data_IF_484503022390
#
_entry.id   IF_484503022390
#
_cell.length_a   1.000
_cell.length_b   1.000
_cell.length_c   1.000
_cell.angle_alpha   90.00
_cell.angle_beta   90.00
_cell.angle_gamma   90.00
#
_symmetry.space_group_name_H-M   'P 1'
#
loop_
_entity.id
_entity.type
_entity.pdbx_description
1 polymer ?
#
# COMPACT_ATOMS: atom_id res chain seq x y z
N UNK A 1 21.35 4.70 -17.39
CA UNK A 1 21.83 5.06 -15.71
C UNK A 1 20.54 5.42 -15.60
N UNK A 2 19.93 5.00 -14.60
CA UNK A 2 18.21 5.38 -14.38
C UNK A 2 18.32 6.96 -13.40
N UNK A 3 17.28 7.84 -13.90
CA UNK A 3 17.44 8.87 -13.29
C UNK A 3 16.94 8.97 -12.12
N UNK A 4 16.69 8.06 -11.22
CA UNK A 4 16.53 7.82 -9.93
C UNK A 4 16.79 7.19 -9.12
N UNK A 5 18.24 8.74 -8.74
CA UNK A 5 18.75 8.39 -7.48
C UNK A 5 17.92 7.71 -6.00
N UNK A 6 17.54 8.72 -6.10
CA UNK A 6 16.42 8.85 -4.47
C UNK A 6 15.36 7.85 -4.96
N UNK A 7 15.23 7.38 -3.35
CA UNK A 7 13.71 6.33 -3.52
C UNK A 7 13.07 6.47 -2.28
N UNK A 8 11.90 6.62 -2.21
CA UNK A 8 10.68 6.59 -1.44
C UNK A 8 10.67 5.67 -0.36
N UNK A 9 10.56 6.37 0.84
CA UNK A 9 10.21 5.18 1.48
C UNK A 9 8.92 5.39 2.37
N UNK A 10 7.88 4.17 2.59
CA UNK A 10 6.73 4.54 3.08
C UNK A 10 6.93 3.44 4.54
N UNK A 11 6.29 3.32 5.80
CA UNK A 11 5.94 2.49 6.69
C UNK A 11 4.44 2.25 6.94
N UNK A 12 3.87 1.20 7.64
CA UNK A 12 2.58 0.59 7.50
C UNK A 12 2.70 0.97 8.94
N UNK A 13 1.58 0.61 9.44
CA UNK A 13 0.96 0.67 10.59
C UNK A 13 -0.87 0.09 10.55
N UNK A 14 -0.50 -1.43 11.18
CA UNK A 14 -1.75 -1.58 11.02
C UNK A 14 -2.59 -1.07 12.53
N UNK A 15 -3.16 -0.52 12.40
CA UNK A 15 -3.92 0.26 13.73
C UNK A 15 -5.45 -0.27 14.20
N UNK A 16 -5.69 -0.99 13.40
CA UNK A 16 -6.80 -2.18 14.31
C UNK A 16 -6.91 -3.89 13.10
N UNK A 17 -6.64 -4.67 13.38
CA UNK A 17 -5.70 -5.92 12.99
C UNK A 17 -7.03 -7.22 12.85
N UNK A 18 -7.39 -7.57 11.76
CA UNK A 18 -7.96 -8.97 11.80
C UNK A 18 -9.35 -9.25 12.56
N UNK A 19 -9.92 -7.82 11.92
CA UNK A 19 -11.51 -7.74 12.35
C UNK A 19 -12.55 -8.22 10.96
N UNK A 20 -11.57 -7.95 10.16
CA UNK A 20 -12.55 -7.87 8.51
C UNK A 20 -13.43 -8.63 8.34
N UNK A 21 -14.63 -8.60 8.05
CA UNK A 21 -16.13 -9.72 7.57
C UNK A 21 -15.29 -9.82 6.14
N UNK A 22 -14.71 -9.23 5.26
CA UNK A 22 -14.85 -9.33 3.85
C UNK A 22 -14.16 -10.45 3.36
N UNK A 23 -14.70 -10.82 2.33
CA UNK A 23 -14.02 -12.24 1.64
C UNK A 23 -13.00 -11.91 0.83
N UNK A 24 -11.81 -11.22 0.83
CA UNK A 24 -10.87 -10.88 -0.04
C UNK A 24 -10.14 -11.80 0.13
N UNK A 25 -9.97 -13.22 -0.81
CA UNK A 25 -8.79 -14.56 -0.85
C UNK A 25 -7.53 -14.10 -0.85
N UNK A 26 -6.77 -13.15 -1.07
CA UNK A 26 -5.51 -12.68 -0.49
C UNK A 26 -5.06 -12.26 1.19
N UNK A 27 -6.50 -11.80 1.69
CA UNK A 27 -6.27 -11.28 3.00
C UNK A 27 -5.92 -11.90 4.12
N UNK A 28 -5.10 -12.47 5.13
CA UNK A 28 -5.46 -12.95 6.23
C UNK A 28 -6.00 -12.20 7.54
N UNK A 29 -6.25 -10.95 7.24
CA UNK A 29 -6.88 -10.15 8.46
C UNK A 29 -8.47 -10.82 8.38
N UNK A 30 -9.07 -11.37 7.08
CA UNK A 30 -10.14 -11.50 6.95
C UNK A 30 -10.77 -12.24 7.84
N UNK A 31 -11.60 -12.54 9.06
CA UNK A 31 -12.10 -13.37 9.82
C UNK A 31 -12.07 -15.09 9.38
N UNK A 32 -12.53 -15.02 7.90
CA UNK A 32 -13.44 -16.06 7.01
C UNK A 32 -12.27 -17.13 6.96
N UNK A 33 -11.13 -16.77 6.95
CA UNK A 33 -9.62 -17.56 6.50
C UNK A 33 -9.03 -18.23 7.62
N UNK A 34 -9.84 -17.63 8.53
CA UNK A 34 -8.21 -17.93 10.15
C UNK A 34 -6.83 -17.85 10.40
N UNK A 35 -6.60 -17.16 9.15
CA UNK A 35 -5.25 -17.09 9.74
C UNK A 35 -4.69 -16.95 10.91
N UNK A 36 -3.45 -17.50 11.30
CA UNK A 36 -2.75 -17.00 12.46
C UNK A 36 -1.97 -16.18 12.32
N UNK A 37 -2.93 -14.67 13.09
CA UNK A 37 -2.25 -13.16 12.79
C UNK A 37 -2.43 -12.45 14.43
N UNK A 38 -1.77 -11.48 14.68
CA UNK A 38 -2.12 -11.00 15.99
C UNK A 38 -3.59 -10.21 14.99
N UNK A 39 -4.43 -10.68 16.45
CA UNK A 39 -5.77 -9.79 16.70
C UNK A 39 -5.90 -8.95 17.68
N UNK A 40 -6.59 -7.41 17.32
CA UNK A 40 -6.78 -6.42 18.30
C UNK A 40 -7.68 -5.09 17.55
N UNK A 41 -8.24 -4.64 18.61
CA UNK A 41 -9.07 -3.38 18.19
C UNK A 41 -7.97 -1.87 17.52
N UNK A 42 -8.83 -0.89 18.30
CA UNK A 42 -7.97 -0.06 18.05
C UNK A 42 -6.70 0.33 18.93
N UNK A 43 -4.98 0.27 18.35
CA UNK A 43 -3.86 0.86 18.58
C UNK A 43 -4.32 1.87 19.98
N UNK A 44 -3.75 1.88 21.08
CA UNK A 44 -3.51 3.53 21.72
C UNK A 44 -2.63 4.49 20.82
N UNK A 45 -3.21 5.63 21.04
CA UNK A 45 -2.89 6.99 20.41
C UNK A 45 -1.19 7.24 20.20
N UNK A 46 -0.99 6.84 21.17
CA UNK A 46 0.35 7.13 22.28
C UNK A 46 1.63 6.40 21.65
N UNK A 47 1.10 4.89 21.49
CA UNK A 47 1.99 3.89 20.31
C UNK A 47 1.78 4.25 18.86
N UNK A 48 0.88 4.56 18.32
CA UNK A 48 0.57 5.23 17.01
C UNK A 48 1.93 6.31 16.64
N UNK A 49 2.05 7.03 17.38
CA UNK A 49 3.09 8.13 17.49
C UNK A 49 4.40 7.83 17.76
N UNK A 50 4.67 6.97 18.99
CA UNK A 50 5.60 5.76 19.00
C UNK A 50 6.31 5.57 17.62
N UNK A 51 5.47 4.61 17.00
CA UNK A 51 5.56 3.95 16.18
C UNK A 51 6.10 4.79 14.75
N UNK A 52 5.40 5.56 14.68
CA UNK A 52 5.16 7.47 13.49
C UNK A 52 6.89 7.69 13.90
N UNK A 53 7.51 7.94 15.21
CA UNK A 53 8.51 8.49 15.07
C UNK A 53 9.86 7.51 14.92
N UNK A 54 9.54 6.52 15.02
CA UNK A 54 10.07 5.17 14.81
C UNK A 54 10.29 4.97 13.43
N UNK A 55 9.55 5.07 12.53
CA UNK A 55 9.27 4.97 11.07
C UNK A 55 9.87 6.18 10.33
N UNK A 56 9.75 7.49 10.93
CA UNK A 56 10.41 8.85 10.38
C UNK A 56 11.87 8.73 10.61
N UNK A 57 12.63 8.59 11.80
CA UNK A 57 13.96 8.45 12.35
C UNK A 57 14.34 6.95 11.28
N UNK A 58 13.96 6.12 10.32
CA UNK A 58 14.48 4.97 9.77
C UNK A 58 14.38 5.90 8.45
N UNK A 59 13.80 7.30 7.83
CA UNK A 59 13.83 7.84 6.53
C UNK A 59 12.48 7.52 6.32
N UNK A 60 11.03 6.57 6.57
CA UNK A 60 10.22 7.10 6.11
C UNK A 60 9.88 8.43 6.14
N UNK A 61 9.20 8.77 4.64
CA UNK A 61 8.52 9.75 4.11
C UNK A 61 6.89 9.89 4.11
N UNK A 62 6.71 8.51 3.99
CA UNK A 62 5.24 8.17 4.32
C UNK A 62 4.47 7.33 5.45
N UNK A 63 3.55 7.61 5.81
CA UNK A 63 2.73 6.88 7.37
C UNK A 63 1.38 6.06 6.49
N UNK A 64 1.19 4.70 6.57
CA UNK A 64 -0.26 4.41 6.37
C UNK A 64 -0.58 4.30 7.73
N UNK A 65 -1.81 4.88 7.79
CA UNK A 65 -2.45 4.44 8.89
C UNK A 65 -3.59 3.73 8.50
N UNK A 66 -3.46 1.90 8.92
CA UNK A 66 -4.35 0.95 7.48
C UNK A 66 -5.02 0.30 9.15
N UNK A 67 -6.43 0.25 8.95
CA UNK A 67 -7.26 -0.54 9.35
C UNK A 67 -7.95 -1.79 8.83
N UNK A 68 -8.40 -2.59 9.31
CA UNK A 68 -8.98 -4.16 9.01
C UNK A 68 -10.89 -3.59 8.54
N UNK A 69 -11.39 -4.30 7.37
CA UNK A 69 -12.66 -4.06 7.37
C UNK A 69 -12.96 -3.35 6.36
N UNK A 70 -14.30 -3.49 5.79
CA UNK A 70 -14.93 -2.80 4.26
C UNK A 70 -14.65 -1.63 4.08
N UNK A 71 -14.67 -0.59 4.70
CA UNK A 71 -14.68 0.90 5.03
C UNK A 71 -14.46 1.40 6.55
N UNK A 72 -14.60 2.67 5.79
CA UNK A 72 -15.05 3.64 6.91
C UNK A 72 -16.23 3.49 7.33
N UNK A 73 -17.04 4.20 8.91
CA UNK A 73 -17.75 4.00 9.52
C UNK A 73 -17.49 5.13 10.52
N UNK A 74 -18.39 6.16 10.99
CA UNK A 74 -18.51 7.24 12.18
C UNK A 74 -17.53 6.92 13.01
N UNK A 75 -17.06 5.35 13.18
CA UNK A 75 -15.74 5.46 14.74
C UNK A 75 -14.55 5.40 14.22
N UNK A 76 -14.47 4.55 13.12
CA UNK A 76 -13.32 4.75 12.19
C UNK A 76 -13.10 6.11 11.75
N UNK A 77 -13.48 6.82 11.19
CA UNK A 77 -13.10 8.15 10.87
C UNK A 77 -12.66 9.00 12.24
N UNK A 78 -13.29 8.65 12.88
CA UNK A 78 -12.45 9.92 14.27
C UNK A 78 -11.66 8.50 15.22
N UNK A 79 -11.50 7.75 14.95
CA UNK A 79 -10.65 7.36 15.38
C UNK A 79 -9.41 7.64 14.54
N UNK A 80 -8.98 7.26 12.95
CA UNK A 80 -8.35 7.91 12.05
C UNK A 80 -7.78 9.19 12.07
N UNK A 81 -8.70 10.10 12.68
CA UNK A 81 -8.53 11.66 12.68
C UNK A 81 -7.53 12.03 13.74
N UNK A 82 -8.20 11.26 14.95
CA UNK A 82 -7.77 11.42 15.97
C UNK A 82 -5.86 11.53 16.17
N UNK A 83 -6.24 9.78 15.32
CA UNK A 83 -4.62 9.38 15.39
C UNK A 83 -3.58 10.25 14.37
N UNK A 84 -4.01 10.75 13.51
CA UNK A 84 -3.58 11.46 12.00
C UNK A 84 -3.14 13.35 12.27
N UNK A 85 -4.25 13.80 13.46
CA UNK A 85 -3.68 15.01 14.25
C UNK A 85 -2.51 14.58 15.20
N UNK A 86 -2.84 13.80 16.15
CA UNK A 86 -1.75 13.29 16.92
C UNK A 86 -0.14 12.73 16.60
N UNK A 87 -0.30 12.47 15.32
CA UNK A 87 1.18 12.60 14.26
C UNK A 87 1.60 13.35 13.67
N UNK A 88 0.78 14.67 13.69
CA UNK A 88 0.89 15.46 12.92
C UNK A 88 1.44 16.37 14.06
N UNK A 89 0.73 16.51 15.08
CA UNK A 89 1.72 17.15 16.15
C UNK A 89 2.99 16.74 16.94
N UNK A 90 3.32 15.67 16.95
CA UNK A 90 4.46 15.04 16.66
C UNK A 90 5.51 15.02 16.19
N UNK A 91 5.07 14.39 14.79
CA UNK A 91 6.30 14.03 13.76
C UNK A 91 6.53 15.03 12.67
N UNK A 92 6.71 15.73 12.16
CA UNK A 92 6.85 16.88 11.33
C UNK A 92 7.12 15.97 10.55
N UNK A 93 6.95 16.70 9.08
CA UNK A 93 7.37 16.19 7.57
C UNK A 93 6.84 14.80 7.20
N UNK A 94 6.03 14.01 8.02
CA UNK A 94 5.14 12.64 7.46
C UNK A 94 3.87 13.18 6.74
N UNK A 95 4.14 11.80 5.84
CA UNK A 95 3.00 12.15 5.01
C UNK A 95 2.06 11.29 5.09
N UNK A 96 0.48 11.23 5.81
CA UNK A 96 -0.01 10.38 6.48
C UNK A 96 -0.67 10.00 5.33
N UNK A 97 -0.90 8.70 5.41
CA UNK A 97 -1.67 7.77 4.10
C UNK A 97 -2.89 7.22 4.99
N UNK A 98 -3.96 7.36 4.65
CA UNK A 98 -5.34 6.38 5.19
C UNK A 98 -5.63 5.62 4.76
N UNK A 99 -5.57 4.34 5.04
CA UNK A 99 -5.35 2.78 4.11
C UNK A 99 -6.64 2.11 4.99
N UNK A 100 -7.80 2.77 4.57
CA UNK A 100 -9.12 2.49 5.54
C UNK A 100 -10.86 1.99 4.55
N UNK A 101 -10.22 1.33 3.74
CA UNK A 101 -11.61 0.73 2.40
C UNK A 101 -11.81 1.94 2.36
N UNK A 102 -13.28 1.52 1.41
CA UNK A 102 -14.12 2.49 1.35
C UNK A 102 -14.65 3.46 1.91
N UNK A 103 -14.44 4.47 0.92
CA UNK A 103 -15.27 5.87 2.13
C UNK A 103 -15.61 6.64 0.66
N UNK A 104 -16.33 7.75 1.96
CA UNK A 104 -17.61 8.50 0.93
C UNK A 104 -16.83 9.86 0.36
N UNK A 105 -17.19 11.10 -0.10
CA UNK A 105 -17.18 11.78 -0.03
C UNK A 105 -16.31 12.83 1.15
N UNK A 106 -17.55 13.06 2.10
CA UNK A 106 -17.53 13.80 3.34
C UNK A 106 -16.78 12.96 4.40
N UNK A 107 -16.70 11.45 4.44
CA UNK A 107 -15.75 11.02 5.05
C UNK A 107 -14.30 11.57 4.62
N UNK A 108 -13.88 11.29 3.55
CA UNK A 108 -12.58 11.65 3.26
C UNK A 108 -12.06 13.31 3.24
N UNK A 109 -12.89 14.22 2.86
CA UNK A 109 -13.42 15.68 3.42
C UNK A 109 -12.67 15.96 4.93
N UNK A 110 -13.30 14.87 5.41
CA UNK A 110 -13.15 15.47 6.95
C UNK A 110 -11.64 14.39 7.47
N UNK A 111 -11.62 13.42 6.68
CA UNK A 111 -9.84 12.93 7.00
C UNK A 111 -8.84 13.96 6.16
N UNK A 112 -9.25 14.55 5.64
CA UNK A 112 -8.33 15.92 4.92
C UNK A 112 -8.04 16.72 5.86
N UNK A 113 -9.15 17.53 6.30
CA UNK A 113 -9.30 18.38 7.37
C UNK A 113 -8.81 18.34 8.36
N UNK A 114 -8.56 16.74 8.65
CA UNK A 114 -8.14 16.25 10.00
C UNK A 114 -6.35 15.79 10.15
N UNK A 115 -5.85 16.00 8.55
CA UNK A 115 -4.38 15.78 8.80
C UNK A 115 -4.16 14.83 7.71
N UNK A 116 -4.99 14.11 7.31
CA UNK A 116 -4.33 13.20 6.02
C UNK A 116 -4.15 14.13 4.87
N UNK A 117 -2.99 13.38 4.71
CA UNK A 117 -2.23 14.37 2.95
C UNK A 117 -2.96 13.13 2.13
N UNK A 118 -2.85 11.73 2.13
CA UNK A 118 -3.16 10.56 0.82
C UNK A 118 -3.70 9.58 1.24
N UNK A 119 -4.62 9.32 0.84
CA UNK A 119 -6.01 8.03 0.92
C UNK A 119 -5.40 6.77 -0.21
N UNK A 120 -5.14 5.68 0.45
CA UNK A 120 -4.67 4.63 -0.44
C UNK A 120 -5.95 3.21 -0.24
N UNK A 121 -6.41 3.38 -1.75
CA UNK A 121 -7.07 2.16 -1.77
C UNK A 121 -6.96 1.37 -3.22
N UNK A 122 -6.31 0.25 -3.43
CA UNK A 122 -5.99 -0.38 -4.59
C UNK A 122 -7.43 -1.02 -5.02
N UNK A 123 -7.41 -1.34 -6.66
CA UNK A 123 -8.22 -2.08 -7.33
C UNK A 123 -8.03 -3.58 -7.20
N UNK A 124 -6.79 -3.69 -6.26
CA UNK A 124 -6.42 -5.22 -6.13
C UNK A 124 -6.40 -6.04 -7.49
N UNK A 125 -6.97 -6.23 -8.51
CA UNK A 125 -6.97 -6.87 -9.99
C UNK A 125 -7.62 -6.54 -10.64
N UNK A 126 -8.09 -6.94 -11.95
CA UNK A 126 -8.72 -6.86 -12.84
C UNK A 126 -10.46 -6.44 -12.42
N UNK A 127 -11.36 -5.86 -13.14
CA UNK A 127 -12.67 -5.78 -12.59
C UNK A 127 -13.21 -7.78 -13.57
N UNK A 128 -12.80 -7.74 -14.46
CA UNK A 128 -13.00 -9.28 -15.00
C UNK A 128 -12.73 -10.44 -14.08
N UNK A 129 -11.40 -10.49 -13.41
CA UNK A 129 -11.38 -11.41 -12.57
C UNK A 129 -11.38 -10.98 -11.09
N UNK A 130 -12.48 -10.06 -10.50
CA UNK A 130 -12.41 -9.35 -9.51
C UNK A 130 -13.46 -10.34 -8.41
N UNK A 131 -14.58 -11.10 -9.28
CA UNK A 131 -15.11 -11.97 -8.36
C UNK A 131 -14.87 -13.23 -8.20
N UNK A 132 -13.60 -13.55 -8.81
CA UNK A 132 -12.67 -14.86 -7.73
C UNK A 132 -11.54 -14.44 -6.83
N UNK A 133 -11.64 -13.10 -6.40
CA UNK A 133 -11.10 -12.58 -5.27
C UNK A 133 -11.88 -12.34 -4.17
N UNK A 134 -12.95 -11.32 -4.34
CA UNK A 134 -13.64 -10.82 -3.55
C UNK A 134 -15.53 -10.65 -4.15
N UNK A 135 -16.30 -11.15 -2.98
CA UNK A 135 -17.57 -11.10 -3.31
C UNK A 135 -18.85 -10.20 -2.14
N UNK A 136 -18.12 -9.77 -1.19
CA UNK A 136 -18.86 -9.45 -0.44
C UNK A 136 -18.86 -7.48 -0.48
N UNK A 137 -18.37 -7.10 -1.86
CA UNK A 137 -18.23 -6.28 -2.53
C UNK A 137 -17.78 -5.95 -3.65
N UNK A 138 -18.57 -5.03 -4.58
CA UNK A 138 -18.05 -4.91 -5.86
C UNK A 138 -16.83 -3.88 -6.58
N UNK A 139 -16.10 -4.67 -7.47
CA UNK A 139 -14.57 -3.67 -8.05
C UNK A 139 -15.10 -2.23 -8.34
N UNK A 140 -16.32 -1.90 -8.46
CA UNK A 140 -16.75 -0.72 -9.28
C UNK A 140 -16.90 0.10 -7.82
N UNK A 141 -17.31 -0.41 -6.50
CA UNK A 141 -17.23 0.46 -5.62
C UNK A 141 -15.81 0.92 -5.22
N UNK A 142 -14.76 0.06 -5.28
CA UNK A 142 -13.27 0.25 -5.32
C UNK A 142 -12.60 1.28 -6.20
N UNK A 143 -13.26 1.54 -7.57
CA UNK A 143 -12.71 2.46 -8.30
C UNK A 143 -13.51 3.83 -8.35
N UNK A 144 -15.04 3.78 -7.27
CA UNK A 144 -15.79 5.04 -7.20
C UNK A 144 -15.00 5.66 -6.13
N UNK A 145 -14.71 4.87 -5.08
CA UNK A 145 -14.01 5.59 -3.59
C UNK A 145 -12.49 6.05 -4.09
N UNK A 146 -11.84 5.71 -5.61
CA UNK A 146 -10.34 5.94 -6.06
C UNK A 146 -10.92 7.75 -6.21
N UNK A 147 -11.75 7.28 -7.21
CA UNK A 147 -13.00 9.29 -7.81
C UNK A 147 -13.15 10.00 -6.47
N UNK A 148 -13.74 9.66 -5.68
CA UNK A 148 -13.87 10.50 -4.09
C UNK A 148 -12.48 10.93 -3.52
N UNK A 149 -11.54 10.14 -3.82
CA UNK A 149 -10.41 10.72 -3.50
C UNK A 149 -9.79 11.89 -3.61
N UNK A 150 -9.84 11.76 -5.57
CA UNK A 150 -9.22 12.60 -6.19
C UNK A 150 -10.30 14.00 -6.04
N UNK A 151 -11.65 13.48 -6.10
CA UNK A 151 -12.78 14.82 -6.16
C UNK A 151 -12.52 15.59 -5.23
N UNK A 152 -12.19 15.40 -3.97
CA UNK A 152 -12.00 15.92 -2.45
C UNK A 152 -10.60 16.56 -2.44
N UNK A 153 -9.82 16.14 -3.25
CA UNK A 153 -8.28 16.59 -3.37
C UNK A 153 -7.63 16.05 -2.23
N UNK A 154 -7.67 14.93 -1.99
CA UNK A 154 -6.06 14.21 -1.68
C UNK A 154 -5.64 13.13 -2.45
N UNK A 155 -4.06 13.32 -2.03
CA UNK A 155 -3.53 12.49 -3.34
C UNK A 155 -3.88 11.13 -3.03
N UNK A 156 -4.10 10.52 -4.28
CA UNK A 156 -4.41 9.17 -4.62
C UNK A 156 -3.36 8.14 -4.20
N UNK A 157 -3.40 7.02 -3.89
CA UNK A 157 -2.67 5.87 -3.72
C UNK A 157 -3.07 4.81 -4.48
N UNK A 158 -2.87 4.02 -4.94
CA UNK A 158 -3.52 3.16 -6.21
C UNK A 158 -3.13 2.35 -6.91
N UNK A 159 -3.08 1.28 -6.01
CA UNK A 159 -2.58 -0.05 -6.93
C UNK A 159 -3.41 -1.76 -7.14
N UNK A 160 -2.55 -3.04 -6.84
CA UNK A 160 -3.00 -3.97 -7.20
C UNK A 160 -2.06 -5.09 -6.27
N UNK A 161 -2.69 -5.73 -6.77
CA UNK A 161 -1.51 -7.63 -6.45
C UNK A 161 -1.42 -8.76 -7.18
N UNK A 162 -0.45 -9.11 -7.49
CA UNK A 162 -0.08 -9.86 -8.86
C UNK A 162 0.41 -11.25 -8.16
N UNK A 163 -0.18 -12.63 -8.94
CA UNK A 163 0.32 -13.58 -8.81
C UNK A 163 -1.43 -14.26 -7.51
N UNK A 164 -1.87 -14.13 -7.78
CA UNK A 164 -2.93 -14.90 -7.02
C UNK A 164 -4.36 -15.73 -8.11
N UNK A 165 -3.64 -15.89 -9.63
CA UNK A 165 -3.99 -16.26 -10.69
C UNK A 165 -4.69 -15.97 -11.82
N UNK A 166 -4.07 -14.57 -11.45
CA UNK A 166 -4.88 -13.97 -12.53
C UNK A 166 -4.14 -14.46 -13.79
N UNK A 167 -4.67 -13.82 -15.27
CA UNK A 167 -3.97 -14.24 -16.26
C UNK A 167 -3.00 -12.86 -16.89
N UNK A 168 -2.28 -13.00 -17.65
CA UNK A 168 -1.56 -11.71 -18.53
C UNK A 168 -2.86 -10.46 -18.70
N UNK A 169 -3.97 -10.77 -19.51
CA UNK A 169 -4.75 -9.70 -19.61
C UNK A 169 -5.71 -9.52 -18.87
N UNK A 170 -5.67 -9.42 -17.42
CA UNK A 170 -5.72 -9.42 -16.53
C UNK A 170 -4.74 -8.20 -15.93
N UNK A 171 -3.95 -8.52 -15.86
CA UNK A 171 -2.76 -7.62 -15.35
C UNK A 171 -2.32 -6.56 -16.20
N UNK A 172 -2.60 -6.44 -16.93
CA UNK A 172 -2.87 -5.64 -18.70
C UNK A 172 -3.85 -4.74 -18.00
N UNK A 173 -5.16 -5.09 -17.89
CA UNK A 173 -6.48 -4.64 -17.16
C UNK A 173 -6.57 -3.84 -16.18
N UNK A 174 -5.80 -4.12 -14.76
CA UNK A 174 -5.77 -3.52 -13.85
C UNK A 174 -4.44 -2.58 -14.00
N UNK A 175 -3.71 -2.64 -14.39
CA UNK A 175 -2.38 -1.64 -14.81
C UNK A 175 -3.56 -0.43 -15.70
N UNK A 176 -3.65 -0.69 -16.77
CA UNK A 176 -4.51 0.62 -17.27
C UNK A 176 -5.81 1.20 -16.78
N UNK A 177 -6.36 0.33 -15.96
CA UNK A 177 -7.29 0.93 -15.16
C UNK A 177 -7.07 1.53 -13.56
N UNK A 178 -5.77 1.35 -13.22
CA UNK A 178 -4.52 2.15 -12.37
C UNK A 178 -4.20 3.41 -13.03
N UNK A 179 -3.90 3.10 -13.86
CA UNK A 179 -3.25 4.35 -15.27
C UNK A 179 -4.20 5.11 -15.31
N UNK A 180 -5.87 5.31 -15.55
CA UNK A 180 -7.01 6.18 -15.85
C UNK A 180 -6.71 6.70 -14.53
N UNK A 181 -6.86 6.16 -13.65
CA UNK A 181 -7.38 7.11 -12.14
C UNK A 181 -6.19 8.14 -12.37
N UNK A 182 -4.76 7.73 -12.75
CA UNK A 182 -3.94 9.02 -12.46
C UNK A 182 -3.55 9.19 -10.98
N UNK A 183 -3.04 8.17 -10.23
CA UNK A 183 -2.78 8.35 -9.04
C UNK A 183 -1.53 9.20 -8.87
N UNK A 184 -1.13 9.29 -7.76
CA UNK A 184 0.23 9.69 -7.02
C UNK A 184 1.04 9.16 -6.76
N UNK A 185 0.93 7.65 -6.49
CA UNK A 185 1.25 6.93 -5.98
C UNK A 185 0.97 5.38 -6.06
N UNK A 186 1.38 4.40 -7.03
CA UNK A 186 0.98 3.08 -6.93
C UNK A 186 2.06 1.95 -6.73
N UNK A 187 1.22 1.74 -5.81
CA UNK A 187 1.92 0.30 -5.01
C UNK A 187 1.54 -1.52 -5.51
N UNK A 188 2.59 -1.99 -6.27
CA UNK A 188 2.97 -3.10 -6.81
C UNK A 188 2.51 -3.44 -5.87
N UNK A 189 1.97 -4.58 -5.53
CA UNK A 189 2.08 -5.72 -4.55
C UNK A 189 2.37 -7.42 -4.91
N UNK A 190 3.01 -8.16 -4.30
CA UNK A 190 3.27 -9.27 -5.44
C UNK A 190 2.13 -10.55 -3.96
N UNK A 191 1.62 -11.26 -4.45
CA UNK A 191 1.01 -12.19 -3.51
C UNK A 191 1.45 -12.69 -2.94
N UNK A 192 1.91 -12.93 -1.23
CA UNK A 192 2.14 -13.59 -0.14
C UNK A 192 1.28 -14.71 0.29
N UNK A 193 1.49 -16.18 -0.29
CA UNK A 193 0.90 -17.37 -0.27
C UNK A 193 0.66 -17.30 1.26
N UNK A 194 -0.24 -18.30 1.60
CA UNK A 194 -0.65 -18.27 3.08
C UNK A 194 -1.46 -19.84 3.35
N UNK A 195 -0.96 -20.85 3.94
CA UNK A 195 -1.90 -22.22 4.21
C UNK A 195 -2.62 -21.53 4.68
N UNK A 196 -3.59 -20.52 4.95
CA UNK A 196 -4.88 -20.12 5.35
C UNK A 196 -5.91 -19.75 4.23
N UNK A 197 -5.17 -19.37 3.75
CA UNK A 197 -5.61 -18.22 2.62
C UNK A 197 -6.33 -19.76 1.36
N UNK A 198 -7.92 -19.35 0.70
CA UNK A 198 -7.66 -20.49 -0.38
C UNK A 198 -7.23 -20.39 -1.64
N UNK A 199 -6.47 -19.27 -2.01
CA UNK A 199 -5.67 -19.37 -3.21
C UNK A 199 -4.64 -19.96 -3.26
N UNK A 200 -4.73 -21.36 -3.93
CA UNK A 200 -3.41 -22.26 -4.25
C UNK A 200 -3.22 -22.63 -5.75
N UNK A 201 -2.72 -21.54 -6.15
CA UNK A 201 -2.28 -21.35 -8.10
C UNK A 201 -0.87 -21.23 -7.78
N UNK A 202 -0.54 -20.97 -8.98
CA UNK A 202 1.16 -20.95 -8.95
C UNK A 202 1.47 -19.30 -8.55
N UNK A 203 3.00 -19.15 -7.85
CA UNK A 203 2.14 -17.55 -7.62
C UNK A 203 3.64 -16.54 -9.09
N UNK A 204 3.49 -15.38 -8.59
CA UNK A 204 3.99 -14.88 -9.75
C UNK A 204 5.57 -15.31 -9.25
N UNK A 205 6.77 -15.01 -11.18
CA UNK A 205 7.68 -15.74 -11.12
C UNK A 205 8.81 -13.79 -10.78
N UNK A 206 10.09 -13.99 -11.15
CA UNK A 206 11.25 -12.72 -10.91
C UNK A 206 10.71 -12.35 -12.31
N UNK A 207 10.89 -12.94 -13.42
CA UNK A 207 10.93 -12.12 -15.04
C UNK A 207 9.67 -11.50 -14.63
N UNK A 208 8.24 -12.37 -14.31
CA UNK A 208 6.71 -11.43 -14.48
C UNK A 208 7.27 -10.35 -13.56
N UNK A 209 7.38 -10.20 -12.48
CA UNK A 209 7.45 -9.12 -11.83
C UNK A 209 8.43 -7.81 -12.00
N UNK A 210 9.77 -8.14 -12.82
CA UNK A 210 9.98 -6.87 -13.39
C UNK A 210 9.31 -6.21 -14.65
N UNK A 211 8.92 -7.52 -15.49
CA UNK A 211 7.93 -7.13 -15.96
C UNK A 211 6.83 -5.85 -16.28
N UNK A 212 6.21 -6.21 -15.12
CA UNK A 212 5.12 -5.46 -14.75
C UNK A 212 5.23 -4.49 -14.03
N UNK A 213 6.80 -4.55 -13.65
CA UNK A 213 7.38 -3.04 -12.68
C UNK A 213 7.37 -2.45 -14.13
N UNK A 214 7.84 -2.45 -14.74
CA UNK A 214 8.29 -1.63 -16.22
C UNK A 214 7.31 -1.41 -16.75
N UNK A 215 6.19 -1.92 -17.34
CA UNK A 215 4.63 -1.76 -18.00
C UNK A 215 4.28 -0.53 -16.84
N UNK A 216 3.94 -0.93 -15.50
CA UNK A 216 3.60 -0.04 -14.98
C UNK A 216 4.09 1.41 -14.89
N UNK A 217 5.41 1.47 -14.80
CA UNK A 217 6.13 2.90 -15.15
C UNK A 217 5.77 3.61 -16.59
N UNK A 218 5.99 2.69 -17.77
CA UNK A 218 5.77 2.84 -18.84
C UNK A 218 4.15 4.01 -19.16
N UNK A 219 3.77 3.84 -18.51
CA UNK A 219 1.83 3.65 -18.28
C UNK A 219 1.97 4.70 -17.43
N UNK A 220 2.44 5.48 -16.02
CA UNK A 220 2.09 6.18 -15.25
C UNK A 220 3.11 7.33 -15.44
N UNK A 221 4.29 7.18 -16.12
CA UNK A 221 5.43 8.14 -16.38
C UNK A 221 6.26 7.76 -15.43
N UNK A 222 7.11 9.18 -15.54
CA UNK A 222 8.54 8.94 -14.72
C UNK A 222 8.62 9.80 -13.73
N UNK A 223 7.40 10.70 -13.61
CA UNK A 223 7.08 11.39 -12.07
C UNK A 223 6.13 11.03 -10.72
N UNK A 224 5.13 9.86 -11.42
CA UNK A 224 5.17 9.57 -10.49
C UNK A 224 5.53 8.79 -9.37
N UNK A 225 5.27 8.10 -8.29
CA UNK A 225 6.03 7.29 -7.30
C UNK A 225 5.37 5.93 -7.62
N UNK A 226 6.06 4.92 -7.91
CA UNK A 226 5.87 3.54 -8.61
C UNK A 226 6.56 2.54 -7.05
N UNK A 227 5.48 2.54 -6.64
CA UNK A 227 6.02 1.70 -4.99
C UNK A 227 6.04 -0.04 -5.28
N UNK A 228 7.50 -0.80 -4.99
CA UNK A 228 7.10 -2.14 -4.43
C UNK A 228 7.26 -2.37 -3.21
N UNK A 229 6.04 -2.67 -2.96
CA UNK A 229 5.39 -3.10 -1.60
C UNK A 229 5.53 -4.28 -1.07
N UNK A 230 4.12 -4.98 -0.78
CA UNK A 230 3.86 -6.64 -0.46
C UNK A 230 4.60 -7.17 -1.21
N UNK A 231 5.13 -8.24 -0.50
CA UNK A 231 5.98 -9.74 -1.46
C UNK A 231 7.11 -9.23 -1.89
N UNK A 232 8.04 -8.04 -1.31
CA UNK A 232 9.05 -7.44 -2.03
C UNK A 232 10.10 -8.17 -1.38
N UNK A 233 10.55 -9.07 -0.47
CA UNK A 233 11.22 -9.93 0.39
C UNK A 233 10.94 -11.60 -0.92
N UNK A 234 9.72 -11.70 -1.06
CA UNK A 234 9.73 -12.88 -1.74
C UNK A 234 10.10 -13.28 -2.99
N UNK A 235 10.86 -11.90 -3.68
CA UNK A 235 11.02 -11.85 -4.95
C UNK A 235 12.31 -11.12 -5.40
N UNK A 236 12.61 -10.53 -4.72
CA UNK A 236 13.92 -9.45 -4.68
C UNK A 236 14.64 -9.53 -4.07
N UNK A 237 14.68 -10.40 -2.51
CA UNK A 237 15.45 -10.61 -2.16
C UNK A 237 17.49 -11.01 -2.91
N UNK A 238 18.20 -10.20 -2.40
CA UNK A 238 19.54 -10.37 -3.05
C UNK A 238 19.29 -9.59 -4.37
N UNK A 239 17.97 -9.13 -5.22
CA UNK A 239 18.14 -9.21 -6.33
C UNK A 239 17.02 -7.53 -6.21
N UNK A 240 17.66 -6.60 -5.38
CA UNK A 240 16.65 -5.38 -5.37
C UNK A 240 17.01 -4.62 -6.04
N UNK A 241 18.31 -4.26 -6.80
CA UNK A 241 18.44 -3.53 -7.99
C UNK A 241 17.67 -3.83 -9.20
N UNK A 242 17.10 -4.86 -9.76
CA UNK A 242 16.33 -5.23 -10.33
C UNK A 242 14.84 -4.44 -10.75
N UNK A 243 14.37 -4.45 -8.96
CA UNK A 243 13.52 -3.53 -9.39
C UNK A 243 13.35 -1.85 -9.38
N UNK A 244 14.66 -1.26 -8.62
CA UNK A 244 14.98 0.13 -9.52
C UNK A 244 15.57 0.33 -11.05
N UNK A 245 15.84 -0.92 -11.41
CA UNK A 245 16.47 -0.50 -13.16
C UNK A 245 15.10 -1.15 -13.86
N UNK A 246 14.53 -1.89 -13.37
CA UNK A 246 12.94 -1.86 -13.88
C UNK A 246 11.88 -0.46 -13.81
N UNK A 247 12.15 0.03 -12.90
CA UNK A 247 11.25 1.57 -13.02
C UNK A 247 10.78 2.02 -11.22
N UNK A 248 10.59 1.10 -9.90
CA UNK A 248 10.28 1.56 -9.57
C UNK A 248 11.21 2.32 -8.73
N UNK A 249 10.63 3.12 -7.75
CA UNK A 249 11.11 4.86 -7.28
C UNK A 249 10.94 4.73 -5.78
N UNK A 250 9.92 3.76 -5.16
CA UNK A 250 9.49 3.87 -3.87
C UNK A 250 9.45 2.22 -3.23
N UNK A 251 9.60 2.33 -1.63
CA UNK A 251 9.48 1.03 -1.19
C UNK A 251 8.84 1.13 0.11
N UNK A 252 8.14 0.34 1.25
CA UNK A 252 8.00 -0.38 2.27
C UNK A 252 9.28 -0.76 3.04
N UNK A 253 9.41 0.54 3.90
CA UNK A 253 10.26 -0.54 4.97
C UNK A 253 9.74 -0.78 6.07
N UNK A 254 10.05 -1.78 6.83
CA UNK A 254 9.52 -2.41 8.18
C UNK A 254 8.38 -3.48 7.58
N UNK A 255 8.01 -3.75 8.80
CA UNK A 255 6.83 -4.55 8.84
C UNK A 255 5.60 -4.63 7.53
N UNK A 256 4.83 -5.29 7.57
CA UNK A 256 3.69 -5.26 6.55
C UNK A 256 2.19 -5.04 7.46
N UNK A 257 1.08 -5.68 7.21
CA UNK A 257 -0.30 -5.49 7.88
C UNK A 257 0.19 -7.09 8.94
N UNK A 258 0.49 -8.01 8.19
CA UNK A 258 0.81 -9.52 9.10
C UNK A 258 1.77 -10.27 8.79
N UNK A 259 2.65 -9.62 7.86
CA UNK A 259 3.69 -9.78 7.32
C UNK A 259 4.82 -9.39 7.83
N UNK A 260 6.05 -9.91 8.00
CA UNK A 260 7.43 -9.44 8.69
C UNK A 260 8.20 -9.44 7.71
N UNK A 261 8.57 -7.85 7.51
CA UNK A 261 9.70 -7.46 6.53
C UNK A 261 11.39 -7.59 6.75
N UNK A 262 12.16 -6.84 6.12
CA UNK A 262 13.61 -6.69 6.72
C UNK A 262 13.09 -5.48 7.90
N UNK A 263 14.24 -5.62 8.75
CA UNK A 263 14.35 -4.42 9.65
C UNK A 263 14.85 -3.06 8.35
N UNK A 264 14.37 -2.14 9.11
CA UNK A 264 14.14 -1.11 8.33
C UNK A 264 16.20 -0.10 7.91
N UNK A 265 16.81 -0.48 9.01
CA UNK A 265 18.01 -0.25 8.63
C UNK A 265 19.18 -1.24 7.94
N UNK A 266 18.32 -2.22 7.27
CA UNK A 266 19.21 -3.37 6.26
C UNK A 266 18.17 -2.75 4.96
N UNK A 267 17.56 -2.11 5.14
CA UNK A 267 16.94 -1.49 3.31
C UNK A 267 17.72 -0.38 3.28
N UNK A 268 17.59 0.36 4.01
CA UNK A 268 19.28 1.71 4.33
C UNK A 268 19.96 1.06 3.68
N UNK A 269 20.89 0.13 4.44
CA UNK A 269 22.51 -0.53 3.92
C UNK A 269 22.18 -0.98 2.43
N UNK A 270 21.02 -1.39 2.36
CA UNK A 270 21.56 -2.76 0.65
C UNK A 270 20.76 -0.65 -0.01
N UNK A 271 20.46 0.16 -0.05
CA UNK A 271 19.96 1.37 -0.67
C UNK A 271 21.52 1.66 -0.94
N UNK A 272 22.30 1.86 0.11
CA UNK A 272 23.36 2.94 0.22
C UNK A 272 24.49 1.50 -0.55
N UNK A 273 24.45 0.73 -0.61
CA UNK A 273 25.56 -0.31 -1.30
C UNK A 273 25.17 -0.44 -2.77
N UNK A 274 23.98 0.01 -3.07
CA UNK A 274 23.47 -0.18 -4.67
C UNK A 274 23.51 1.37 -5.59
N UNK A 275 24.14 2.17 -4.41
CA UNK A 275 24.25 3.64 -4.94
C UNK A 275 23.21 4.45 -5.02
N UNK A 276 21.75 3.94 -4.41
CA UNK A 276 21.26 5.24 -3.94
C UNK A 276 21.01 5.63 -2.78
N UNK A 277 19.69 6.70 -3.33
CA UNK A 277 20.13 7.59 -1.65
C UNK A 277 18.10 8.07 -1.40
N UNK A 278 18.27 7.82 0.12
CA UNK A 278 16.61 7.73 0.61
C UNK A 278 16.17 9.26 -0.02
N UNK A 279 15.22 9.51 -0.05
CA UNK A 279 14.90 10.81 -0.52
C UNK A 279 14.57 11.58 0.57
N UNK A 280 14.30 12.98 0.90
CA UNK A 280 14.18 13.56 2.52
C UNK A 280 13.16 14.63 2.43
N UNK A 281 12.53 14.45 1.19
CA UNK A 281 11.00 15.56 0.75
C UNK A 281 9.95 14.48 0.12
N UNK A 282 8.70 14.91 0.62
CA UNK A 282 7.78 14.90 -0.98
C UNK A 282 7.51 15.61 -1.83
N UNK A 283 8.44 16.72 -2.38
CA UNK A 283 8.16 18.13 -3.00
C UNK A 283 8.11 16.81 -4.31
N UNK A 284 8.37 15.62 -4.41
CA UNK A 284 8.51 15.19 -6.11
C UNK A 284 6.49 14.59 -6.05
N UNK A 285 5.67 15.13 -5.49
CA UNK A 285 4.51 14.57 -5.58
C UNK A 285 3.68 15.47 -6.18
#
# INVERSE_FOLDING_TARGET
MSSHKQIFLCAINNILSGTCQEDCKFCTQSVRYHANIERYNYKSIEQIVSEATLAKANGALGYCLVTAGKGLDDKKVDFVARAAQAVKANVEDLNLIACNGTATKEQLTYLKEHGIDSYNHNLETSERYYAEICQTHAWSERYETCENVKSVGLALCSGGIFGMGEEQEDRDALLDAIASLSPESTPLNFYHPNPALPIKTRNITFPEALEIITQARQLLGEDKLLMVAGGRELLFTHKEEAMFEAGANAMVIGNYLTTEGLAPNKDKEMLASLGYEVATSCDTL
#
